data_IF_699917815761
#
_entry.id   IF_699917815761
#
_cell.length_a   1.000
_cell.length_b   1.000
_cell.length_c   1.000
_cell.angle_alpha   90.00
_cell.angle_beta   90.00
_cell.angle_gamma   90.00
#
_symmetry.space_group_name_H-M   'P 1'
#
loop_
_entity.id
_entity.type
_entity.pdbx_description
1 polymer ?
#
# COMPACT_ATOMS: atom_id res chain seq x y z
N UNK A 1 -17.69 6.07 47.30
CA UNK A 1 -18.02 5.08 47.03
C UNK A 1 -17.09 4.33 45.49
N UNK A 2 -15.85 4.03 45.25
CA UNK A 2 -15.26 3.89 43.83
C UNK A 2 -15.83 2.41 43.18
N UNK A 3 -16.74 3.08 42.16
CA UNK A 3 -16.97 2.22 41.13
C UNK A 3 -15.99 1.31 40.34
N UNK A 4 -15.15 0.17 41.22
CA UNK A 4 -14.33 -0.97 40.37
C UNK A 4 -15.68 -1.05 39.23
N UNK A 5 -15.44 -0.42 38.30
CA UNK A 5 -15.80 -1.36 36.91
C UNK A 5 -15.23 -2.37 36.54
N UNK A 6 -15.51 -3.90 37.13
CA UNK A 6 -14.85 -4.97 36.37
C UNK A 6 -15.23 -5.20 34.79
N UNK A 7 -13.96 -4.20 34.26
CA UNK A 7 -13.94 -4.93 32.36
C UNK A 7 -14.20 -6.40 32.38
N UNK A 8 -14.93 -6.21 31.39
CA UNK A 8 -14.94 -7.79 30.63
C UNK A 8 -13.72 -8.01 29.77
N UNK A 9 -13.55 -9.32 30.33
CA UNK A 9 -12.61 -9.96 29.04
C UNK A 9 -12.52 -10.06 27.94
N UNK A 10 -11.90 -9.07 26.43
CA UNK A 10 -12.62 -9.41 25.38
C UNK A 10 -12.08 -10.84 24.72
N UNK A 11 -13.09 -11.03 23.75
CA UNK A 11 -12.60 -11.92 23.18
C UNK A 11 -12.67 -13.22 23.48
N UNK A 12 -14.09 -13.65 24.41
CA UNK A 12 -14.77 -14.56 24.86
C UNK A 12 -14.64 -16.05 24.05
N UNK A 13 -14.80 -15.71 22.40
CA UNK A 13 -14.80 -16.61 21.28
C UNK A 13 -13.39 -17.36 21.26
N UNK A 14 -12.09 -16.92 21.83
CA UNK A 14 -11.21 -17.57 21.33
C UNK A 14 -10.28 -17.45 22.93
N UNK A 15 -8.97 -18.65 22.87
CA UNK A 15 -8.35 -18.62 23.49
C UNK A 15 -7.60 -17.12 24.95
N UNK A 16 -7.75 -16.49 23.59
CA UNK A 16 -6.81 -15.05 24.27
C UNK A 16 -7.60 -14.58 25.44
N UNK A 17 -8.62 -14.30 25.66
CA UNK A 17 -9.51 -14.17 27.11
C UNK A 17 -9.40 -14.84 27.92
N UNK A 18 -8.91 -15.93 27.97
CA UNK A 18 -8.20 -16.52 29.12
C UNK A 18 -6.85 -16.61 29.64
N UNK A 19 -5.70 -16.53 28.12
CA UNK A 19 -4.21 -16.61 28.50
C UNK A 19 -3.86 -15.10 28.58
N UNK A 20 -4.08 -14.43 28.02
CA UNK A 20 -4.12 -12.75 28.26
C UNK A 20 -4.81 -11.90 29.20
N UNK A 21 -5.63 -12.04 29.27
CA UNK A 21 -6.85 -11.09 30.11
C UNK A 21 -7.37 -11.98 31.38
N UNK A 22 -7.12 -13.02 31.68
CA UNK A 22 -7.19 -13.76 32.53
C UNK A 22 -8.37 -13.75 33.38
N UNK A 23 -9.64 -14.23 32.06
CA UNK A 23 -10.89 -14.66 32.06
C UNK A 23 -11.62 -15.86 32.87
N UNK A 24 -12.07 -15.86 34.36
CA UNK A 24 -12.39 -16.98 34.91
C UNK A 24 -13.88 -17.76 34.31
N UNK A 25 -14.59 -17.01 33.12
CA UNK A 25 -15.80 -17.44 32.59
C UNK A 25 -16.08 -19.10 32.57
N UNK A 26 -16.86 -20.30 33.22
CA UNK A 26 -16.23 -21.12 32.88
C UNK A 26 -16.35 -21.67 31.47
N UNK A 27 -17.48 -21.36 30.70
CA UNK A 27 -17.14 -21.43 29.13
C UNK A 27 -15.72 -21.13 28.34
N UNK A 28 -15.15 -19.96 29.13
CA UNK A 28 -13.87 -19.68 28.11
C UNK A 28 -12.72 -20.80 29.07
N UNK A 29 -13.14 -20.90 30.29
CA UNK A 29 -11.80 -22.00 30.91
C UNK A 29 -12.26 -23.72 30.16
N UNK A 30 -13.01 -24.16 30.29
CA UNK A 30 -13.33 -25.42 29.38
C UNK A 30 -12.85 -25.52 28.30
N UNK A 31 -13.01 -24.50 27.40
CA UNK A 31 -12.19 -24.11 25.78
C UNK A 31 -10.97 -24.48 26.02
N UNK A 32 -10.08 -23.26 27.40
CA UNK A 32 -8.52 -23.59 27.48
C UNK A 32 -8.72 -25.34 28.01
N UNK A 33 -9.33 -25.45 28.79
CA UNK A 33 -9.24 -26.91 29.10
C UNK A 33 -8.90 -28.23 27.95
N UNK A 34 -9.80 -28.11 27.29
CA UNK A 34 -10.13 -28.62 26.13
C UNK A 34 -8.62 -28.42 24.82
N UNK A 35 -8.42 -27.30 25.09
CA UNK A 35 -7.19 -27.26 24.33
C UNK A 35 -5.87 -27.76 25.06
N UNK A 36 -5.40 -27.52 26.12
CA UNK A 36 -4.59 -28.10 26.79
C UNK A 36 -4.63 -29.64 26.86
N UNK A 37 -5.78 -30.03 26.67
CA UNK A 37 -5.93 -31.68 26.73
C UNK A 37 -5.49 -32.13 25.40
N UNK A 38 -6.12 -31.71 24.01
CA UNK A 38 -5.69 -31.88 22.72
C UNK A 38 -3.95 -31.62 22.72
N UNK A 39 -3.42 -30.85 23.02
CA UNK A 39 -2.08 -30.67 22.67
C UNK A 39 -1.31 -31.61 24.19
N UNK A 40 -1.55 -32.35 25.08
CA UNK A 40 -0.74 -33.09 25.46
C UNK A 40 -1.15 -34.39 25.31
N UNK A 41 -2.07 -34.68 24.62
CA UNK A 41 -2.41 -35.63 23.76
C UNK A 41 -1.50 -35.55 22.56
N UNK A 42 -1.50 -34.69 21.89
CA UNK A 42 -0.42 -34.50 20.76
C UNK A 42 1.03 -34.59 20.91
N UNK A 43 0.97 -34.46 21.68
CA UNK A 43 2.69 -34.32 22.80
C UNK A 43 2.75 -35.75 23.06
N UNK A 44 2.23 -36.01 23.43
CA UNK A 44 2.22 -37.78 23.84
C UNK A 44 2.70 -38.65 22.96
N UNK A 45 1.79 -38.28 21.83
CA UNK A 45 1.73 -38.93 20.62
C UNK A 45 2.72 -38.92 19.40
N UNK A 46 3.57 -37.81 19.79
CA UNK A 46 4.27 -37.49 18.81
C UNK A 46 3.90 -36.35 17.65
N UNK A 47 3.10 -36.45 17.98
CA UNK A 47 1.82 -35.46 16.73
C UNK A 47 1.82 -34.19 16.50
N UNK A 48 2.12 -33.39 18.18
CA UNK A 48 2.22 -31.96 17.83
C UNK A 48 2.66 -31.23 17.20
N UNK A 49 2.66 -30.78 16.28
CA UNK A 49 3.03 -29.93 15.19
C UNK A 49 2.06 -28.52 15.10
N UNK A 50 2.25 -27.58 15.83
CA UNK A 50 1.43 -26.65 16.00
C UNK A 50 1.56 -25.52 14.70
N UNK A 51 2.53 -25.61 14.10
CA UNK A 51 3.05 -24.82 12.81
C UNK A 51 3.22 -25.82 11.75
N UNK A 52 2.61 -25.73 10.34
CA UNK A 52 2.96 -26.43 9.50
C UNK A 52 3.68 -25.44 8.30
N UNK A 53 4.61 -26.37 6.97
CA UNK A 53 5.27 -25.36 6.57
C UNK A 53 4.53 -25.12 5.52
N UNK A 54 5.18 -23.44 5.68
CA UNK A 54 3.95 -22.20 4.65
C UNK A 54 4.73 -22.22 3.04
N UNK A 55 5.10 -23.12 2.83
CA UNK A 55 5.97 -23.20 1.32
C UNK A 55 4.88 -23.32 0.21
N UNK A 56 3.82 -24.45 0.58
CA UNK A 56 2.55 -24.39 -0.20
C UNK A 56 2.29 -23.08 -0.91
N UNK A 57 1.22 -22.90 0.98
CA UNK A 57 0.59 -21.46 0.81
C UNK A 57 1.37 -20.16 -0.01
N UNK A 58 2.75 -20.12 0.02
CA UNK A 58 3.43 -18.55 -0.59
C UNK A 58 3.11 -18.74 -1.86
N UNK A 59 3.46 -20.44 -2.60
CA UNK A 59 3.48 -21.07 -4.13
C UNK A 59 1.50 -20.15 -4.58
N UNK A 60 1.13 -20.83 -3.61
CA UNK A 60 -0.46 -20.47 -3.72
C UNK A 60 -1.19 -18.86 -4.20
N UNK A 61 -0.41 -18.34 -3.02
CA UNK A 61 -0.66 -16.81 -3.02
C UNK A 61 0.11 -16.01 -4.12
N UNK A 62 1.30 -16.42 -4.75
CA UNK A 62 1.87 -15.78 -5.58
C UNK A 62 0.88 -16.32 -7.15
N UNK A 63 0.33 -17.54 -7.11
CA UNK A 63 -0.66 -17.91 -8.34
C UNK A 63 -1.73 -16.98 -8.44
N UNK A 64 -2.63 -16.59 -7.05
CA UNK A 64 -3.85 -15.81 -6.51
C UNK A 64 -3.15 -14.20 -6.86
N UNK A 65 -1.75 -14.19 -6.89
CA UNK A 65 -1.56 -12.52 -7.58
C UNK A 65 -0.86 -12.66 -8.77
N UNK A 66 -0.71 -13.15 -9.65
CA UNK A 66 -0.71 -13.57 -10.70
C UNK A 66 -1.89 -13.29 -11.77
N UNK A 67 -3.08 -13.87 -10.89
CA UNK A 67 -5.03 -13.75 -11.13
C UNK A 67 -5.26 -12.62 -10.91
N UNK A 68 -4.53 -11.90 -10.52
CA UNK A 68 -5.00 -10.53 -9.90
C UNK A 68 -5.70 -9.97 -8.77
N UNK A 69 -5.69 -11.21 -7.60
CA UNK A 69 -6.21 -11.39 -6.42
C UNK A 69 -5.49 -10.21 -5.49
N UNK A 70 -5.97 -9.03 -4.95
CA UNK A 70 -4.86 -8.27 -3.60
C UNK A 70 -5.10 -8.85 -2.65
N UNK A 71 -3.96 -8.74 -1.74
CA UNK A 71 -3.79 -9.63 -0.45
C UNK A 71 -5.41 -9.42 0.67
N UNK A 72 -5.77 -7.69 0.22
CA UNK A 72 -6.84 -7.60 1.16
C UNK A 72 -8.23 -8.49 0.02
N UNK A 73 -8.49 -8.69 -1.00
CA UNK A 73 -9.24 -9.45 -1.04
C UNK A 73 -9.13 -11.17 -0.65
N UNK A 74 -7.93 -11.68 -0.68
CA UNK A 74 -7.28 -12.89 -0.09
C UNK A 74 -7.85 -13.07 1.37
N UNK A 75 -7.66 -12.07 2.36
CA UNK A 75 -8.18 -11.47 3.30
C UNK A 75 -9.62 -11.40 3.61
N UNK A 76 -10.30 -11.09 3.12
CA UNK A 76 -11.75 -10.95 3.10
C UNK A 76 -12.47 -12.33 2.29
N UNK A 77 -12.38 -12.80 1.40
CA UNK A 77 -12.00 -14.49 1.04
C UNK A 77 -12.25 -15.69 2.08
N UNK A 78 -11.21 -15.10 3.47
CA UNK A 78 -10.52 -16.44 4.31
C UNK A 78 -11.06 -15.59 5.46
N UNK A 79 -11.37 -14.64 5.64
CA UNK A 79 -11.58 -14.15 7.28
C UNK A 79 -9.97 -13.40 7.86
N UNK A 80 -8.60 -13.57 6.99
CA UNK A 80 -7.66 -13.22 7.82
C UNK A 80 -7.29 -12.04 7.56
N UNK A 81 -6.45 -11.40 8.69
CA UNK A 81 -6.00 -9.97 8.56
C UNK A 81 -5.37 -9.61 7.05
N UNK A 82 -5.07 -8.74 6.52
CA UNK A 82 -4.62 -8.46 5.88
C UNK A 82 -2.87 -8.64 5.92
N UNK A 83 -2.69 -8.08 7.12
CA UNK A 83 -1.29 -8.51 7.78
C UNK A 83 -0.78 -9.89 8.12
N UNK A 84 -1.92 -10.41 8.17
CA UNK A 84 -1.32 -11.94 7.89
C UNK A 84 -0.98 -12.54 6.66
N UNK A 85 -1.98 -11.91 5.54
CA UNK A 85 -1.97 -12.63 4.08
C UNK A 85 -0.17 -11.94 4.07
N UNK A 86 0.10 -10.67 3.93
CA UNK A 86 1.23 -9.95 3.42
C UNK A 86 2.41 -10.62 4.01
N UNK A 87 2.62 -11.61 5.20
CA UNK A 87 3.37 -11.52 6.07
C UNK A 87 4.19 -13.02 5.36
N UNK A 88 3.18 -13.69 4.39
CA UNK A 88 4.06 -14.48 3.42
C UNK A 88 4.66 -14.37 2.69
N UNK A 89 4.71 -13.14 1.99
CA UNK A 89 5.31 -12.79 0.57
C UNK A 89 5.74 -11.68 0.43
N UNK A 90 5.85 -10.93 1.68
CA UNK A 90 6.67 -9.83 1.47
C UNK A 90 7.68 -9.63 2.71
N UNK A 91 9.15 -9.04 2.48
CA UNK A 91 10.24 -9.23 3.35
C UNK A 91 10.56 -8.07 4.42
N UNK A 92 9.29 -6.82 4.21
CA UNK A 92 9.77 -5.47 4.41
C UNK A 92 8.24 -5.12 4.87
N UNK A 93 8.43 -5.05 6.21
CA UNK A 93 7.11 -4.65 7.41
C UNK A 93 6.71 -3.22 7.35
N UNK A 94 5.46 -2.43 7.68
CA UNK A 94 5.28 -1.21 7.68
C UNK A 94 6.10 -0.31 8.38
N UNK A 95 7.13 -0.89 9.39
CA UNK A 95 7.91 0.02 10.01
C UNK A 95 9.56 0.14 9.54
N UNK A 96 9.62 -0.18 8.48
CA UNK A 96 11.04 -0.39 7.67
C UNK A 96 11.85 -1.09 8.15
N UNK A 97 11.40 -2.23 9.16
CA UNK A 97 12.10 -3.18 9.26
C UNK A 97 12.20 -4.48 8.45
N UNK A 98 13.32 -5.01 8.22
CA UNK A 98 13.14 -6.09 7.23
C UNK A 98 12.64 -6.64 8.23
N UNK A 99 11.53 -7.54 7.80
CA UNK A 99 10.69 -8.80 8.47
C UNK A 99 11.48 -10.21 7.55
N UNK A 100 11.52 -11.61 7.83
CA UNK A 100 11.75 -12.85 7.12
C UNK A 100 10.27 -13.15 6.77
N UNK A 101 10.22 -13.81 5.47
CA UNK A 101 8.64 -14.19 5.09
C UNK A 101 8.03 -15.43 6.03
N UNK A 102 7.04 -15.63 6.46
CA UNK A 102 6.70 -16.31 7.28
C UNK A 102 6.80 -17.64 7.15
N UNK A 103 7.67 -18.43 7.16
CA UNK A 103 8.21 -19.80 7.02
C UNK A 103 7.10 -21.01 7.30
N UNK A 104 6.25 -20.75 8.72
CA UNK A 104 5.69 -21.84 8.98
C UNK A 104 4.20 -20.84 9.77
N UNK A 105 3.26 -21.71 9.28
CA UNK A 105 1.94 -20.91 9.80
C UNK A 105 1.07 -22.00 10.59
N UNK A 106 -0.36 -21.61 11.58
CA UNK A 106 -1.20 -22.49 12.01
C UNK A 106 -1.84 -23.73 10.43
N UNK A 107 -1.87 -24.59 10.76
CA UNK A 107 -2.90 -25.79 9.39
C UNK A 107 -4.27 -24.89 8.82
N UNK A 108 -5.18 -24.32 10.31
CA UNK A 108 -6.08 -23.54 9.82
C UNK A 108 -6.27 -22.53 8.65
N UNK A 109 -4.79 -21.40 9.53
CA UNK A 109 -4.33 -20.29 7.89
C UNK A 109 -3.83 -21.27 6.84
N UNK A 110 -3.04 -22.57 6.71
CA UNK A 110 -2.91 -22.71 5.93
C UNK A 110 -4.32 -23.04 4.70
N UNK A 111 -5.18 -24.12 5.13
CA UNK A 111 -6.18 -24.38 4.73
C UNK A 111 -7.00 -23.69 3.83
N UNK A 112 -7.48 -22.53 4.69
CA UNK A 112 -7.82 -21.16 4.08
C UNK A 112 -7.81 -20.36 3.30
N UNK A 113 -6.20 -20.64 3.29
CA UNK A 113 -6.00 -19.53 1.88
C UNK A 113 -5.85 -20.79 0.55
N UNK A 114 -5.05 -22.05 0.91
CA UNK A 114 -4.70 -22.89 -0.01
C UNK A 114 -6.61 -23.29 -0.83
N UNK A 115 -7.77 -23.15 0.46
CA UNK A 115 -9.13 -23.21 -0.47
C UNK A 115 -9.88 -22.18 -1.38
N UNK A 116 -8.81 -21.36 -1.82
CA UNK A 116 -9.34 -20.10 -2.57
C UNK A 116 -8.88 -20.77 -4.14
N UNK A 117 -9.63 -21.08 -5.15
CA UNK A 117 -9.60 -21.47 -6.85
C UNK A 117 -10.15 -20.03 -7.15
N UNK A 118 -8.62 -20.13 -8.17
CA UNK A 118 -8.76 -19.37 -9.20
C UNK A 118 -9.57 -19.55 -10.18
N UNK A 119 -10.74 -19.20 -10.85
CA UNK A 119 -11.92 -19.00 -11.56
C UNK A 119 -13.51 -19.40 -10.79
N UNK A 120 -13.36 -19.52 -9.43
CA UNK A 120 -14.73 -19.58 -8.57
C UNK A 120 -14.80 -18.17 -7.89
N UNK A 121 -13.56 -17.58 -7.77
CA UNK A 121 -13.86 -15.94 -7.11
C UNK A 121 -13.37 -14.96 -8.34
N UNK A 122 -13.90 -14.08 -8.46
CA UNK A 122 -13.64 -13.04 -9.18
C UNK A 122 -11.94 -12.10 -8.51
N UNK A 123 -12.09 -11.65 -9.01
CA UNK A 123 -10.79 -10.51 -8.62
C UNK A 123 -11.74 -9.53 -7.92
N UNK A 124 -11.87 -8.78 -6.88
CA UNK A 124 -12.76 -7.97 -6.40
C UNK A 124 -11.66 -6.45 -6.96
N UNK A 125 -12.65 -5.67 -6.99
CA UNK A 125 -12.03 -4.10 -7.31
C UNK A 125 -11.10 -3.65 -6.16
N UNK A 126 -9.88 -3.53 -6.03
CA UNK A 126 -8.83 -2.92 -5.30
C UNK A 126 -8.81 -1.24 -5.32
N UNK A 127 -8.27 -0.61 -4.90
CA UNK A 127 -7.54 0.60 -4.56
C UNK A 127 -6.60 1.19 -5.81
N UNK A 128 -7.41 2.31 -6.39
CA UNK A 128 -6.62 2.47 -7.94
C UNK A 128 -5.59 3.15 -7.35
N UNK A 129 -4.94 3.51 -6.67
CA UNK A 129 -3.77 4.83 -5.96
C UNK A 129 -2.44 4.02 -6.84
N UNK A 130 -2.12 2.71 -6.81
CA UNK A 130 -1.16 2.49 -7.43
C UNK A 130 -1.18 1.87 -8.46
N UNK A 131 -2.24 1.98 -9.20
CA UNK A 131 -2.40 2.00 -10.70
C UNK A 131 -2.25 2.99 -11.35
N UNK A 132 -3.20 4.16 -10.66
CA UNK A 132 -2.92 5.55 -10.99
C UNK A 132 -1.62 5.97 -11.08
N UNK A 133 -0.42 6.27 -10.11
CA UNK A 133 1.12 6.34 -10.09
C UNK A 133 1.77 5.68 -11.15
N UNK A 134 1.79 4.48 -11.17
CA UNK A 134 2.06 3.50 -11.97
C UNK A 134 2.19 4.32 -13.99
N UNK A 135 0.69 4.24 -13.87
CA UNK A 135 0.07 4.81 -15.41
C UNK A 135 1.01 5.98 -15.12
N UNK A 136 1.03 7.25 -14.60
CA UNK A 136 1.11 8.46 -14.51
C UNK A 136 2.68 8.47 -14.88
N UNK A 137 3.65 7.89 -13.86
CA UNK A 137 4.81 7.53 -14.14
C UNK A 137 5.62 7.11 -15.56
N UNK A 138 5.13 6.01 -16.03
CA UNK A 138 4.92 5.68 -17.50
C UNK A 138 4.57 6.93 -18.41
N UNK A 139 3.76 7.51 -18.32
CA UNK A 139 3.65 9.01 -18.88
C UNK A 139 4.57 9.58 -18.82
N UNK A 140 4.53 10.07 -17.49
CA UNK A 140 6.19 10.83 -17.52
C UNK A 140 7.66 10.81 -18.00
N UNK A 141 7.74 8.93 -18.04
CA UNK A 141 8.32 8.54 -19.03
C UNK A 141 8.82 8.85 -20.55
N UNK A 142 7.71 9.18 -20.81
CA UNK A 142 7.46 9.65 -21.97
C UNK A 142 6.30 8.46 -22.92
N UNK A 143 5.61 7.46 -22.18
CA UNK A 143 4.66 6.59 -22.95
C UNK A 143 2.98 6.97 -22.96
N UNK A 144 3.05 7.68 -24.57
CA UNK A 144 1.58 7.49 -24.24
C UNK A 144 0.25 6.80 -23.93
N UNK A 145 -0.89 7.47 -23.03
CA UNK A 145 -1.93 6.42 -23.14
C UNK A 145 -2.52 5.71 -24.23
N UNK A 146 -3.03 6.11 -25.41
CA UNK A 146 -2.82 5.12 -26.67
C UNK A 146 -1.86 3.98 -26.75
N UNK A 147 -0.47 4.32 -26.31
CA UNK A 147 0.14 3.09 -27.00
C UNK A 147 0.20 2.15 -25.44
N UNK A 148 -0.12 2.35 -24.49
CA UNK A 148 -0.60 1.57 -22.84
C UNK A 148 -1.98 0.90 -22.85
N UNK A 149 -2.72 1.43 -23.48
CA UNK A 149 -3.87 0.94 -22.86
C UNK A 149 -3.92 -0.62 -23.78
N UNK A 150 -3.30 -0.58 -24.54
CA UNK A 150 -3.36 -2.42 -25.92
C UNK A 150 -2.92 -2.78 -25.00
N UNK A 151 -1.31 -2.79 -24.10
CA UNK A 151 -1.02 -3.74 -23.26
C UNK A 151 -1.43 -3.87 -22.12
N UNK A 152 -2.54 -2.86 -21.64
CA UNK A 152 -3.16 -3.55 -20.06
C UNK A 152 -4.35 -4.30 -20.92
N UNK A 153 -4.61 -4.19 -21.98
CA UNK A 153 -6.14 -4.73 -22.93
C UNK A 153 -7.24 -3.99 -22.91
N UNK A 154 -7.03 -2.63 -22.60
CA UNK A 154 -7.83 -1.79 -22.57
C UNK A 154 -7.86 -0.82 -23.70
N UNK A 155 -8.78 0.08 -24.00
CA UNK A 155 -8.86 0.99 -24.66
C UNK A 155 -8.27 2.32 -24.56
N UNK A 156 -7.91 3.70 -25.28
CA UNK A 156 -7.25 4.69 -24.52
C UNK A 156 -7.98 5.29 -23.92
N UNK A 157 -9.38 5.57 -24.10
CA UNK A 157 -10.36 5.97 -23.40
C UNK A 157 -10.84 5.11 -21.95
N UNK A 158 -10.45 4.21 -22.22
CA UNK A 158 -10.40 3.59 -20.84
C UNK A 158 -10.14 3.79 -19.99
N UNK A 159 -8.30 3.72 -20.58
CA UNK A 159 -7.14 3.75 -19.88
C UNK A 159 -6.81 5.27 -18.96
N UNK A 160 -7.59 6.25 -19.49
CA UNK A 160 -7.57 7.30 -19.10
C UNK A 160 -8.68 7.59 -18.13
N UNK A 161 -9.78 6.97 -18.15
CA UNK A 161 -10.40 6.28 -16.90
C UNK A 161 -9.95 6.43 -15.68
N UNK A 162 -8.72 5.30 -15.55
CA UNK A 162 -8.33 4.71 -14.83
C UNK A 162 -7.56 5.98 -13.99
N UNK A 163 -7.13 6.74 -14.40
CA UNK A 163 -6.72 8.16 -13.81
C UNK A 163 -7.64 8.87 -12.65
N UNK A 164 -8.92 8.34 -12.47
CA UNK A 164 -9.28 9.45 -12.09
C UNK A 164 -10.86 8.42 -11.28
N UNK A 165 -10.89 7.02 -11.52
CA UNK A 165 -11.34 6.27 -10.68
C UNK A 165 -10.59 6.04 -9.56
N UNK A 166 -11.58 5.86 -8.24
CA UNK A 166 -11.07 4.92 -6.73
C UNK A 166 -10.69 3.73 -6.75
N UNK A 167 -11.67 3.03 -7.58
CA UNK A 167 -11.22 1.35 -7.78
C UNK A 167 -11.14 0.80 -9.20
N UNK A 168 -10.10 0.05 -8.64
CA UNK A 168 -9.97 -0.78 -10.21
C UNK A 168 -10.24 -2.23 -10.09
N UNK A 169 -10.19 -2.87 -11.19
CA UNK A 169 -10.56 -4.40 -10.56
C UNK A 169 -8.94 -4.84 -10.49
N UNK A 170 -8.93 -6.02 -10.14
CA UNK A 170 -7.48 -6.49 -9.08
C UNK A 170 -6.72 -7.18 -10.73
N UNK A 171 -7.32 -7.34 -11.47
CA UNK A 171 -6.93 -7.48 -12.63
C UNK A 171 -6.38 -6.75 -13.68
N UNK A 172 -6.74 -5.65 -14.03
CA UNK A 172 -6.38 -4.55 -14.79
C UNK A 172 -5.48 -3.78 -13.66
N UNK A 173 -4.99 -3.74 -12.32
CA UNK A 173 -3.96 -3.44 -11.65
C UNK A 173 -2.97 -4.63 -11.67
N UNK A 174 -3.10 -5.71 -11.52
CA UNK A 174 -2.04 -6.61 -11.99
C UNK A 174 -1.41 -6.58 -13.17
N UNK A 175 -2.46 -6.22 -14.68
CA UNK A 175 -1.78 -6.03 -15.94
C UNK A 175 -0.96 -4.25 -15.83
N UNK A 176 -1.09 -3.78 -15.27
CA UNK A 176 -0.50 -2.45 -15.16
C UNK A 176 0.80 -2.91 -14.57
N UNK A 177 0.82 -3.27 -13.13
CA UNK A 177 2.31 -3.69 -12.83
C UNK A 177 2.96 -4.34 -13.81
N UNK A 178 2.65 -5.24 -14.23
CA UNK A 178 3.46 -6.13 -15.23
C UNK A 178 4.23 -5.20 -16.30
N UNK A 179 3.31 -4.02 -16.85
CA UNK A 179 3.86 -3.30 -18.09
C UNK A 179 4.63 -2.17 -17.23
N UNK A 180 4.32 -1.87 -16.26
CA UNK A 180 5.32 -0.83 -15.16
C UNK A 180 6.24 -1.81 -15.42
N UNK A 181 6.64 -3.03 -15.00
CA UNK A 181 7.60 -3.36 -14.62
C UNK A 181 8.80 -3.71 -16.08
N UNK A 182 7.95 -4.03 -17.21
CA UNK A 182 8.43 -4.34 -18.30
C UNK A 182 9.19 -2.72 -19.00
N UNK A 183 8.07 -1.75 -18.89
CA UNK A 183 8.68 -0.37 -19.41
C UNK A 183 9.31 0.47 -18.76
N UNK A 184 9.89 0.16 -17.76
CA UNK A 184 10.24 1.13 -16.78
C UNK A 184 11.79 1.64 -17.05
N UNK A 185 12.33 0.77 -17.76
CA UNK A 185 14.16 1.10 -18.01
C UNK A 185 14.10 1.11 -19.72
N UNK A 186 12.96 0.89 -20.34
CA UNK A 186 12.65 1.10 -21.93
C UNK A 186 12.99 2.51 -22.46
N UNK A 187 13.30 2.64 -23.62
CA UNK A 187 13.18 3.89 -23.79
C UNK A 187 11.84 3.61 -25.32
N UNK A 188 10.69 4.67 -25.07
CA UNK A 188 9.45 5.09 -26.01
C UNK A 188 9.73 4.76 -27.18
N UNK A 189 11.24 5.45 -28.17
CA UNK A 189 11.66 5.48 -29.35
C UNK A 189 11.87 3.89 -30.00
N UNK A 190 12.55 2.91 -29.15
CA UNK A 190 12.53 2.03 -29.44
C UNK A 190 11.40 0.74 -29.57
N UNK A 191 10.32 1.16 -29.07
CA UNK A 191 8.92 0.41 -29.25
C UNK A 191 7.89 1.30 -30.26
N UNK A 192 8.34 2.10 -31.08
CA UNK A 192 7.25 2.67 -32.05
C UNK A 192 6.78 3.90 -31.85
N UNK A 193 6.76 4.36 -30.90
CA UNK A 193 6.56 5.81 -30.34
C UNK A 193 7.47 6.89 -30.70
N UNK A 194 6.45 7.69 -31.40
CA UNK A 194 6.75 9.15 -32.31
C UNK A 194 7.37 10.11 -31.67
N UNK A 195 8.65 10.80 -31.40
CA UNK A 195 9.05 11.73 -30.98
C UNK A 195 7.76 13.19 -30.60
N UNK A 196 7.03 13.06 -31.14
CA UNK A 196 5.88 14.31 -31.08
C UNK A 196 4.95 13.84 -30.22
N UNK A 197 4.69 12.74 -29.82
CA UNK A 197 3.77 11.83 -28.77
C UNK A 197 4.89 11.79 -27.72
N UNK A 198 5.74 11.42 -27.32
CA UNK A 198 6.33 11.40 -26.46
C UNK A 198 6.69 12.42 -25.42
N UNK A 199 6.92 14.00 -26.58
CA UNK A 199 6.97 15.52 -26.22
C UNK A 199 5.72 15.67 -25.57
N UNK A 200 4.39 15.24 -26.07
CA UNK A 200 3.36 15.45 -25.37
C UNK A 200 2.70 14.75 -24.18
N UNK A 201 2.90 13.07 -24.10
CA UNK A 201 3.25 12.71 -22.93
C UNK A 201 3.56 13.28 -21.79
N UNK A 202 5.01 13.43 -21.82
CA UNK A 202 6.04 14.39 -20.85
C UNK A 202 5.35 16.02 -20.55
N UNK A 203 4.83 16.42 -21.47
CA UNK A 203 4.10 18.01 -21.60
C UNK A 203 2.87 17.45 -20.50
N UNK A 204 2.37 17.01 -20.69
CA UNK A 204 1.04 16.09 -20.09
C UNK A 204 1.39 15.99 -18.47
N UNK A 205 1.90 15.10 -18.23
CA UNK A 205 2.76 14.61 -17.33
C UNK A 205 3.48 15.55 -15.94
N UNK A 206 4.18 16.78 -16.71
CA UNK A 206 4.62 17.77 -16.53
C UNK A 206 3.59 19.03 -16.03
N UNK A 207 2.45 19.30 -16.69
CA UNK A 207 1.50 19.99 -16.42
C UNK A 207 0.90 19.57 -15.45
N UNK A 208 0.34 18.45 -14.94
CA UNK A 208 -0.17 18.00 -13.85
C UNK A 208 0.87 17.17 -12.96
N UNK A 209 1.91 17.34 -12.35
CA UNK A 209 2.87 17.33 -11.61
C UNK A 209 3.07 15.78 -11.58
N UNK A 210 3.10 14.94 -12.56
CA UNK A 210 2.97 13.29 -12.02
C UNK A 210 4.35 12.92 -11.52
N UNK A 211 4.78 12.29 -10.71
CA UNK A 211 5.79 11.33 -10.26
C UNK A 211 6.54 10.73 -11.78
N UNK A 212 7.51 10.82 -11.41
CA UNK A 212 9.11 10.10 -12.30
C UNK A 212 8.92 8.61 -11.99
N UNK A 213 8.95 7.64 -12.73
CA UNK A 213 9.27 6.34 -12.45
C UNK A 213 10.86 6.52 -11.42
N UNK A 214 11.88 7.14 -11.39
CA UNK A 214 12.90 7.32 -10.61
C UNK A 214 12.71 8.03 -9.56
N UNK A 215 11.56 8.91 -9.37
CA UNK A 215 10.59 9.37 -8.10
C UNK A 215 10.35 7.81 -7.25
N UNK A 216 9.35 7.12 -7.36
CA UNK A 216 9.08 6.30 -7.51
C UNK A 216 10.29 4.80 -6.97
N UNK A 217 11.01 4.71 -7.86
CA UNK A 217 12.01 3.85 -7.56
C UNK A 217 13.16 3.82 -6.08
N UNK A 218 12.89 5.29 -5.94
CA UNK A 218 13.51 5.39 -4.43
C UNK A 218 12.01 4.84 -3.02
N UNK A 219 11.28 5.04 -3.62
CA UNK A 219 9.98 4.80 -2.74
C UNK A 219 8.83 3.85 -2.96
N UNK A 220 9.65 2.51 -3.71
CA UNK A 220 8.79 1.33 -4.19
C UNK A 220 7.94 0.59 -3.05
N UNK A 221 7.80 0.87 -1.57
CA UNK A 221 7.07 0.29 -1.01
C UNK A 221 5.95 1.24 -0.91
N UNK A 222 5.56 2.62 -0.97
CA UNK A 222 5.18 3.78 -0.95
C UNK A 222 4.18 3.98 -2.25
N UNK A 223 4.06 3.42 -3.34
CA UNK A 223 3.53 4.02 -4.77
C UNK A 223 1.89 3.31 -4.86
N UNK A 224 1.96 1.99 -3.84
CA UNK A 224 0.56 1.39 -3.61
C UNK A 224 -0.07 1.84 -2.58
N UNK A 225 0.41 2.62 -1.14
CA UNK A 225 0.16 3.20 -0.44
C UNK A 225 -0.98 4.72 -0.51
N UNK A 226 -2.64 4.38 -0.21
CA UNK A 226 -3.53 5.36 -0.57
C UNK A 226 -2.93 6.97 0.22
N UNK A 227 -2.44 6.61 1.60
CA UNK A 227 -2.17 7.25 2.37
C UNK A 227 -0.92 8.53 2.45
N UNK A 228 0.58 7.64 1.57
CA UNK A 228 1.10 7.98 1.50
C UNK A 228 0.74 9.68 -0.13
N UNK A 229 1.15 10.94 0.69
CA UNK A 229 1.42 11.86 0.08
C UNK A 229 2.66 12.12 -0.19
N UNK A 230 2.74 12.05 -2.19
CA UNK A 230 3.82 12.62 -2.67
C UNK A 230 4.70 14.06 -2.38
N UNK A 231 6.12 13.92 -2.12
CA UNK A 231 7.07 15.15 -2.01
C UNK A 231 6.64 15.89 -3.25
N UNK A 232 6.27 15.35 -4.53
CA UNK A 232 6.39 16.38 -5.31
C UNK A 232 5.38 16.93 -6.66
N UNK A 233 3.97 17.53 -5.44
CA UNK A 233 3.09 17.88 -6.19
C UNK A 233 3.32 19.27 -5.04
N UNK A 234 3.98 19.47 -4.09
CA UNK A 234 4.63 20.89 -3.29
C UNK A 234 6.52 21.29 -4.25
N UNK A 235 6.10 22.05 -4.56
CA UNK A 235 7.51 23.26 -5.04
C UNK A 235 8.16 23.35 -3.86
N UNK A 236 9.15 23.60 -4.21
CA UNK A 236 10.69 23.80 -2.89
C UNK A 236 9.94 24.98 -2.28
N UNK A 237 9.48 25.82 -3.12
CA UNK A 237 9.03 27.37 -2.97
C UNK A 237 7.61 27.24 -2.17
N UNK A 238 6.87 26.14 -2.46
CA UNK A 238 5.30 25.70 -1.37
C UNK A 238 6.01 25.42 0.12
N UNK A 239 7.15 24.19 -0.19
CA UNK A 239 7.61 23.25 1.08
C UNK A 239 8.03 25.20 2.05
N UNK A 240 8.68 25.60 1.15
CA UNK A 240 9.80 27.00 2.32
C UNK A 240 8.29 27.97 2.53
N UNK A 241 7.16 27.96 1.45
CA UNK A 241 6.39 28.85 2.22
C UNK A 241 5.48 28.35 3.30
N UNK A 242 5.67 27.17 3.44
CA UNK A 242 4.69 26.47 4.64
C UNK A 242 5.60 26.57 5.89
N UNK A 243 6.98 26.15 5.23
CA UNK A 243 7.64 25.99 6.34
C UNK A 243 8.29 27.50 6.91
N UNK A 244 8.23 28.90 6.07
CA UNK A 244 7.56 30.18 6.67
C UNK A 244 6.98 29.94 7.21
N UNK A 245 5.67 29.75 7.30
CA UNK A 245 4.02 30.37 7.72
C UNK A 245 4.32 29.28 9.17
N UNK A 246 5.05 28.53 9.39
CA UNK A 246 4.98 27.87 10.56
C UNK A 246 5.76 28.43 11.62
N UNK A 247 7.17 28.91 11.13
CA UNK A 247 8.13 29.57 11.67
C UNK A 247 7.12 31.18 12.34
N UNK A 248 6.60 31.90 11.34
CA UNK A 248 5.71 33.09 12.06
C UNK A 248 4.43 32.71 12.44
N UNK A 249 3.89 31.46 12.78
CA UNK A 249 2.47 31.42 13.27
C UNK A 249 2.51 30.35 14.31
N UNK A 250 3.98 29.56 14.66
CA UNK A 250 4.10 29.02 15.97
C UNK A 250 5.03 29.20 16.41
N UNK A 251 6.48 29.95 16.34
CA UNK A 251 7.31 30.19 16.56
C UNK A 251 7.45 31.97 17.07
N UNK A 252 6.61 32.56 16.36
CA UNK A 252 6.21 33.82 16.44
C UNK A 252 7.40 34.82 15.75
N UNK A 253 8.35 34.19 14.75
CA UNK A 253 9.01 35.10 14.16
C UNK A 253 8.66 35.81 13.08
N UNK A 254 9.42 37.11 12.93
CA UNK A 254 9.39 37.87 12.24
C UNK A 254 9.52 36.99 10.65
N UNK A 255 9.34 37.39 9.52
CA UNK A 255 9.87 37.27 8.37
C UNK A 255 11.53 37.34 8.20
N UNK A 256 11.90 38.28 8.52
CA UNK A 256 13.36 38.63 8.42
C UNK A 256 14.05 37.60 9.31
N UNK A 257 13.49 37.11 10.57
CA UNK A 257 14.18 35.87 10.97
C UNK A 257 14.04 34.79 10.40
N UNK A 258 12.78 34.64 10.02
CA UNK A 258 12.09 33.19 9.26
C UNK A 258 13.25 33.07 8.51
N UNK A 259 13.90 34.20 7.25
CA UNK A 259 14.47 33.95 6.22
C UNK A 259 16.00 33.67 6.39
N UNK A 260 16.39 34.40 7.99
CA UNK A 260 18.05 34.00 8.22
C UNK A 260 17.80 32.90 8.73
N UNK A 261 16.60 31.95 9.68
CA UNK A 261 16.80 30.74 9.92
C UNK A 261 16.57 29.65 8.84
N UNK A 262 16.00 29.98 7.65
CA UNK A 262 16.00 28.81 6.36
C UNK A 262 17.24 29.46 5.78
N UNK A 263 17.94 29.95 5.88
CA UNK A 263 19.17 30.52 5.16
C UNK A 263 19.02 31.07 3.80
N UNK A 264 17.77 31.99 3.56
CA UNK A 264 17.44 32.46 2.54
C UNK A 264 17.08 33.83 2.43
N UNK A 265 17.36 34.64 1.47
CA UNK A 265 17.16 35.90 1.63
C UNK A 265 16.04 36.50 1.91
N UNK A 266 15.49 37.41 2.57
CA UNK A 266 14.26 37.85 2.75
C UNK A 266 12.97 37.72 1.32
N UNK A 267 13.95 38.59 0.67
CA UNK A 267 12.93 39.12 -0.93
C UNK A 267 12.67 37.94 -1.41
N UNK A 268 13.33 36.77 -1.11
CA UNK A 268 12.98 35.55 -1.76
C UNK A 268 11.83 34.75 -1.25
N UNK A 269 11.79 34.80 0.57
CA UNK A 269 10.80 34.86 1.38
C UNK A 269 9.40 35.24 0.65
N UNK A 270 9.32 36.62 1.08
CA UNK A 270 8.17 37.21 0.51
C UNK A 270 8.13 37.23 -1.15
N UNK A 271 8.33 36.63 -1.82
CA UNK A 271 8.35 36.38 -3.04
C UNK A 271 7.55 35.18 -3.13
N UNK A 272 7.86 34.35 -2.78
CA UNK A 272 7.37 33.01 -2.18
C UNK A 272 6.47 32.27 -1.74
N UNK A 273 6.07 33.40 -0.82
CA UNK A 273 4.71 33.58 0.17
C UNK A 273 3.69 34.16 -0.47
N UNK A 274 4.08 35.26 -1.83
CA UNK A 274 2.98 35.90 -2.32
C UNK A 274 2.86 35.41 -3.48
N UNK A 275 3.60 34.33 -4.09
CA UNK A 275 3.03 33.20 -5.11
C UNK A 275 2.41 32.23 -4.75
N UNK A 276 2.20 31.55 -3.62
CA UNK A 276 1.38 30.70 -2.91
C UNK A 276 -0.25 31.36 -2.44
N UNK A 277 0.10 32.57 -2.14
CA UNK A 277 -1.14 32.91 -1.75
C UNK A 277 -2.20 33.91 -2.96
N UNK A 278 -1.40 33.70 -3.83
CA UNK A 278 -2.14 34.37 -5.50
C UNK A 278 -2.74 32.21 -5.90
N UNK A 279 -2.21 31.69 -5.54
CA UNK A 279 -2.48 30.15 -5.84
C UNK A 279 -3.77 29.30 -5.20
N UNK A 280 -3.78 29.86 -4.10
CA UNK A 280 -4.74 29.38 -3.06
C UNK A 280 -6.08 30.36 -3.04
N UNK A 281 -5.52 31.45 -3.46
CA UNK A 281 -7.30 32.36 -4.07
C UNK A 281 -7.55 32.28 -5.59
N UNK A 282 -7.08 31.24 -6.20
CA UNK A 282 -7.69 30.78 -8.05
C UNK A 282 -7.67 29.10 -7.63
#
# INVERSE_FOLDING_TARGET
MTTTTNREAPHHNTLTCVKDYNCWLPACRDRYKDYQRTRYRGIADGTWEPLVDAAPVRQHLASLYSAGFSPYRIGELTGLPYETVIGFTQVHGFSGKRRSRKRRCNPETAAKILAIQPGEHLPGKTDATGTQRRIQALVAAGWPLSHLGPRFGLSERTTGALLTQDRVYGRTAGAVIRVYNELADQKPEKHGVTRRSITRSKARAQRNRWATIAYWATRADAIDDPHFTPDFKVTQAEILAEETRWLIETAGLTRTEAAERLGKHRSYIDRVLGQTDLKAAA
#
